data_IF_589773968010
#
_entry.id   IF_589773968010
#
_cell.length_a   1.000
_cell.length_b   1.000
_cell.length_c   1.000
_cell.angle_alpha   90.00
_cell.angle_beta   90.00
_cell.angle_gamma   90.00
#
_symmetry.space_group_name_H-M   'P 1'
#
loop_
_entity.id
_entity.type
_entity.pdbx_description
1 polymer ?
#
# COMPACT_ATOMS: atom_id res chain seq x y z
N UNK A 1 9.25 -17.96 -6.81
CA UNK A 1 8.89 -17.04 -5.55
C UNK A 1 9.90 -16.09 -5.29
N UNK A 2 9.70 -15.28 -4.97
CA UNK A 2 10.90 -14.07 -4.64
C UNK A 2 11.03 -14.34 -2.69
N UNK A 3 12.34 -14.95 -2.20
CA UNK A 3 12.76 -14.75 -1.14
C UNK A 3 13.91 -13.92 -1.10
N UNK A 4 14.13 -13.22 0.04
CA UNK A 4 15.50 -12.74 0.65
C UNK A 4 16.24 -14.02 1.11
N UNK A 5 17.31 -13.27 1.60
CA UNK A 5 18.83 -13.87 2.27
C UNK A 5 18.04 -14.36 3.90
N UNK A 6 16.94 -13.75 3.77
CA UNK A 6 16.49 -14.46 5.49
C UNK A 6 15.04 -15.12 5.55
N UNK A 7 15.16 -15.58 4.43
CA UNK A 7 13.95 -16.86 3.93
C UNK A 7 12.55 -16.07 3.72
N UNK A 8 12.51 -14.09 3.93
CA UNK A 8 11.09 -13.80 3.83
C UNK A 8 10.72 -13.75 2.52
N UNK A 9 9.51 -14.17 2.52
CA UNK A 9 8.92 -14.44 1.36
C UNK A 9 8.50 -13.22 0.59
N UNK A 10 8.72 -12.79 -0.42
CA UNK A 10 8.53 -11.55 -1.43
C UNK A 10 7.13 -11.21 -1.91
N UNK A 11 5.64 -10.52 -1.83
CA UNK A 11 4.78 -10.91 -1.72
C UNK A 11 4.00 -9.67 -2.29
N UNK A 12 4.45 -8.67 -1.77
CA UNK A 12 3.81 -7.13 -1.96
C UNK A 12 4.64 -6.20 -2.52
N UNK A 13 4.06 -5.45 -3.66
CA UNK A 13 4.75 -4.69 -4.44
C UNK A 13 4.09 -3.68 -3.90
N UNK A 14 4.84 -2.15 -3.94
CA UNK A 14 4.41 -0.87 -3.93
C UNK A 14 5.21 0.22 -5.21
N UNK A 15 4.09 0.36 -6.17
CA UNK A 15 4.08 0.90 -7.12
C UNK A 15 4.12 2.50 -7.21
N UNK A 16 5.19 3.37 -7.19
CA UNK A 16 4.99 5.17 -7.07
C UNK A 16 4.44 5.21 -8.30
N UNK A 17 3.51 5.95 -8.55
CA UNK A 17 3.61 6.25 -10.33
C UNK A 17 3.91 7.69 -10.51
N UNK A 18 3.81 8.32 -9.45
CA UNK A 18 4.50 9.59 -9.51
C UNK A 18 5.33 10.05 -8.18
N UNK A 19 6.16 11.46 -8.39
CA UNK A 19 6.77 11.89 -7.49
C UNK A 19 5.80 13.18 -7.02
N UNK A 20 5.06 13.82 -7.93
CA UNK A 20 4.32 14.82 -7.31
C UNK A 20 3.29 14.70 -6.83
N UNK A 21 2.82 15.37 -6.10
CA UNK A 21 1.73 15.92 -4.84
C UNK A 21 1.11 16.87 -4.41
N UNK A 22 -0.72 17.10 -4.45
CA UNK A 22 -1.11 18.38 -4.13
C UNK A 22 -1.56 18.52 -2.88
N UNK A 23 -0.87 17.83 -2.32
CA UNK A 23 -0.86 17.74 -0.35
C UNK A 23 0.87 18.28 -0.09
N UNK A 24 0.71 19.11 0.69
CA UNK A 24 2.10 19.43 1.53
C UNK A 24 2.48 19.17 2.86
N UNK A 25 2.35 17.85 3.17
CA UNK A 25 2.29 17.33 4.90
C UNK A 25 3.62 17.46 5.61
N UNK A 26 3.58 18.32 6.09
CA UNK A 26 4.83 18.53 6.94
C UNK A 26 5.93 16.94 7.38
N UNK A 27 5.29 15.85 7.58
CA UNK A 27 6.08 14.57 7.48
C UNK A 27 6.21 13.90 6.46
N UNK A 28 6.02 14.06 4.98
CA UNK A 28 6.01 13.72 3.56
C UNK A 28 6.68 14.90 3.06
N UNK A 29 6.58 16.02 2.47
CA UNK A 29 6.84 17.04 1.74
C UNK A 29 6.80 18.32 2.59
N UNK A 30 7.61 18.86 3.65
CA UNK A 30 7.77 20.08 4.48
C UNK A 30 7.56 21.11 3.69
N UNK A 31 8.44 21.22 2.35
CA UNK A 31 8.92 22.32 1.85
C UNK A 31 9.16 22.57 0.74
N UNK A 32 8.43 23.39 0.07
CA UNK A 32 8.93 23.78 -1.38
C UNK A 32 8.60 22.65 -2.34
N UNK A 33 8.52 22.59 -3.82
CA UNK A 33 8.93 21.86 -4.73
C UNK A 33 9.74 21.04 -4.18
N UNK A 34 9.78 19.39 -4.31
CA UNK A 34 11.15 18.58 -4.31
C UNK A 34 11.32 18.35 -5.56
N UNK A 35 13.06 18.56 -6.27
CA UNK A 35 13.64 18.13 -7.03
C UNK A 35 12.60 17.28 -7.57
N UNK A 36 11.95 18.06 -8.57
CA UNK A 36 10.69 16.65 -9.57
C UNK A 36 12.32 16.10 -10.23
N UNK A 37 11.58 14.51 -10.68
CA UNK A 37 12.03 13.95 -11.46
C UNK A 37 12.11 14.69 -12.69
N UNK A 38 12.65 14.35 -13.75
CA UNK A 38 12.84 14.38 -15.52
C UNK A 38 11.91 13.70 -15.88
N UNK A 39 10.95 14.23 -16.27
CA UNK A 39 9.60 13.94 -17.09
C UNK A 39 10.13 12.56 -18.08
N UNK A 40 11.07 12.46 -18.84
CA UNK A 40 11.97 11.23 -19.32
C UNK A 40 12.04 10.26 -18.07
N UNK A 41 12.73 10.18 -16.97
CA UNK A 41 13.04 9.47 -16.08
C UNK A 41 11.69 8.51 -15.75
N UNK A 42 11.04 9.49 -15.76
CA UNK A 42 9.33 8.23 -14.79
C UNK A 42 9.46 7.62 -16.05
N UNK A 43 8.71 6.37 -15.90
CA UNK A 43 7.99 5.36 -15.95
C UNK A 43 6.95 5.86 -16.84
N UNK A 44 6.87 5.24 -17.82
CA UNK A 44 5.40 4.87 -18.49
C UNK A 44 4.78 3.78 -18.25
N UNK A 45 2.97 3.78 -18.50
CA UNK A 45 1.91 2.82 -17.86
C UNK A 45 2.56 1.32 -18.65
N UNK A 46 2.77 1.46 -19.63
CA UNK A 46 3.36 -0.20 -20.62
C UNK A 46 4.93 -0.76 -19.33
N UNK A 47 5.58 0.40 -19.06
CA UNK A 47 7.22 0.24 -18.55
C UNK A 47 6.47 -0.12 -17.27
N UNK A 48 5.48 0.13 -16.40
CA UNK A 48 5.21 -0.62 -14.91
C UNK A 48 4.50 -1.86 -15.51
N UNK A 49 3.65 -1.76 -16.75
CA UNK A 49 2.62 -3.04 -16.42
C UNK A 49 3.64 -3.83 -17.21
N UNK A 50 4.75 -4.50 -17.59
CA UNK A 50 5.70 -5.28 -17.74
C UNK A 50 6.22 -5.34 -16.93
N UNK A 51 7.02 -4.63 -16.36
CA UNK A 51 7.09 -4.51 -14.63
C UNK A 51 6.53 -5.77 -13.90
N UNK A 52 5.25 -5.46 -13.75
CA UNK A 52 4.61 -5.89 -13.07
C UNK A 52 4.28 -7.33 -13.30
N UNK A 53 4.11 -7.60 -14.39
CA UNK A 53 3.71 -8.85 -15.13
C UNK A 53 4.89 -9.73 -14.73
N UNK A 54 6.31 -9.05 -14.55
CA UNK A 54 7.70 -9.83 -14.12
C UNK A 54 7.58 -10.35 -12.95
N UNK A 55 7.47 -9.31 -12.55
CA UNK A 55 6.99 -9.38 -10.62
C UNK A 55 6.02 -10.65 -9.90
N UNK A 56 4.97 -10.09 -10.72
CA UNK A 56 4.03 -11.31 -10.43
C UNK A 56 4.24 -12.90 -10.93
N UNK A 57 4.97 -12.95 -12.29
CA UNK A 57 5.11 -14.22 -12.55
C UNK A 57 6.41 -14.94 -11.49
N UNK A 58 6.83 -14.36 -10.61
CA UNK A 58 8.24 -14.35 -9.50
C UNK A 58 7.55 -14.65 -8.17
N UNK A 59 6.02 -14.05 -8.06
CA UNK A 59 5.09 -14.63 -7.07
C UNK A 59 4.82 -13.24 -6.03
N UNK A 60 4.50 -12.37 -6.70
CA UNK A 60 3.72 -10.99 -5.97
C UNK A 60 2.33 -10.98 -6.32
N UNK A 61 1.69 -11.20 -5.59
CA UNK A 61 0.35 -11.62 -4.91
C UNK A 61 -0.50 -10.31 -5.03
N UNK A 62 0.03 -9.20 -4.51
CA UNK A 62 -0.31 -7.68 -4.14
C UNK A 62 0.17 -6.92 -4.88
N UNK A 63 -0.09 -5.80 -5.58
CA UNK A 63 -0.18 -4.37 -5.91
C UNK A 63 -0.47 -3.38 -5.49
N UNK A 64 0.14 -2.70 -4.90
CA UNK A 64 -0.31 -1.52 -4.40
C UNK A 64 0.04 0.16 -5.02
N UNK A 65 -0.78 0.74 -5.82
CA UNK A 65 -0.37 1.87 -6.48
C UNK A 65 -0.47 2.72 -5.82
N UNK A 66 0.68 3.60 -5.55
CA UNK A 66 0.93 4.67 -4.59
C UNK A 66 1.98 5.86 -5.48
N UNK A 67 2.56 6.99 -4.55
CA UNK A 67 3.32 7.99 -5.49
C UNK A 67 3.74 8.87 -4.47
N UNK A 68 3.80 10.11 -4.92
CA UNK A 68 2.76 11.09 -4.43
C UNK A 68 1.57 11.37 -4.51
N UNK A 69 0.75 11.85 -5.25
CA UNK A 69 -0.46 11.53 -5.38
C UNK A 69 -0.66 10.63 -7.07
N UNK A 70 -0.86 9.42 -6.61
CA UNK A 70 -1.23 8.70 -7.74
C UNK A 70 -2.54 9.19 -8.81
N UNK A 71 -3.38 9.65 -8.13
CA UNK A 71 -4.48 10.30 -8.79
C UNK A 71 -4.29 11.28 -9.88
N UNK A 72 -3.07 12.25 -9.97
CA UNK A 72 -2.62 13.11 -10.61
C UNK A 72 -2.31 12.89 -11.81
N UNK A 73 -1.92 11.86 -11.76
CA UNK A 73 -1.60 11.04 -13.29
C UNK A 73 -2.78 10.81 -13.98
N UNK A 74 -2.55 11.14 -15.42
CA UNK A 74 -3.63 11.09 -16.54
C UNK A 74 -4.15 9.93 -16.63
N UNK A 75 -4.81 9.47 -17.24
CA UNK A 75 -5.79 8.01 -17.48
C UNK A 75 -5.11 7.21 -16.77
N UNK A 76 -5.07 6.82 -15.20
CA UNK A 76 -4.64 6.25 -14.28
C UNK A 76 -5.62 4.55 -14.21
N UNK A 77 -6.81 4.67 -15.01
CA UNK A 77 -7.67 3.85 -14.45
C UNK A 77 -7.33 3.11 -15.77
N UNK A 78 -7.00 3.35 -17.08
CA UNK A 78 -5.99 2.41 -17.95
C UNK A 78 -4.78 1.85 -17.23
N UNK A 79 -3.91 2.20 -16.93
CA UNK A 79 -3.15 1.49 -15.75
C UNK A 79 -3.43 -0.09 -14.85
N UNK A 80 -4.57 1.08 -14.22
CA UNK A 80 -5.48 -0.14 -13.23
C UNK A 80 -6.02 -1.33 -13.79
N UNK A 81 -6.83 -0.64 -15.08
CA UNK A 81 -7.35 -1.90 -16.16
C UNK A 81 -6.59 -2.85 -16.49
N UNK A 82 -5.04 -2.67 -17.36
CA UNK A 82 -4.25 -3.07 -17.90
C UNK A 82 -3.66 -4.20 -16.28
N UNK A 83 -3.25 -4.03 -15.55
CA UNK A 83 -2.97 -4.50 -14.00
C UNK A 83 -3.99 -5.32 -13.83
N UNK A 84 -5.19 -5.09 -13.44
CA UNK A 84 -6.15 -6.35 -12.74
C UNK A 84 -6.32 -7.19 -14.15
N UNK A 85 -5.81 -6.92 -15.19
CA UNK A 85 -5.95 -8.22 -16.47
C UNK A 85 -5.01 -9.40 -15.72
N UNK A 86 -3.89 -9.03 -14.81
CA UNK A 86 -2.97 -9.73 -14.31
C UNK A 86 -3.87 -10.37 -13.04
N UNK A 87 -4.50 -10.40 -12.91
CA UNK A 87 -5.70 -11.38 -11.63
C UNK A 87 -6.13 -12.64 -12.10
N UNK A 88 -6.20 -13.68 -11.28
CA UNK A 88 -7.56 -14.61 -11.60
C UNK A 88 -8.54 -14.18 -11.49
N UNK A 89 -9.74 -14.93 -12.58
CA UNK A 89 -10.92 -14.72 -12.81
C UNK A 89 -11.50 -14.73 -11.46
N UNK A 90 -11.89 -14.06 -10.60
CA UNK A 90 -12.78 -14.30 -8.80
C UNK A 90 -13.62 -16.26 -9.80
N UNK A 91 -13.62 -17.05 -8.52
CA UNK A 91 -14.39 -17.92 -8.78
C UNK A 91 -15.84 -17.38 -8.59
N UNK A 92 -15.93 -16.49 -8.20
CA UNK A 92 -17.54 -16.03 -7.94
C UNK A 92 -18.19 -14.96 -9.26
N UNK A 93 -17.12 -15.30 -10.61
CA UNK A 93 -18.12 -14.52 -11.29
C UNK A 93 -18.23 -15.78 -12.36
N UNK A 94 -17.86 -17.38 -12.05
CA UNK A 94 -18.60 -18.40 -13.02
C UNK A 94 -19.71 -18.48 -12.47
N UNK A 95 -20.75 -18.00 -12.23
CA UNK A 95 -22.22 -18.73 -12.18
C UNK A 95 -22.61 -18.65 -13.31
N UNK A 96 -22.28 -20.17 -13.81
CA UNK A 96 -22.79 -21.09 -14.98
C UNK A 96 -24.64 -20.86 -14.84
N UNK A 97 -25.48 -20.20 -15.67
CA UNK A 97 -27.11 -20.80 -15.47
C UNK A 97 -26.84 -21.99 -16.28
N UNK A 98 -27.44 -23.10 -14.57
CA UNK A 98 -27.45 -24.18 -15.55
C UNK A 98 -28.90 -24.82 -16.13
N UNK A 99 -28.86 -24.68 -17.54
CA UNK A 99 -30.02 -25.04 -18.43
C UNK A 99 -29.80 -26.94 -18.45
N UNK A 100 -30.71 -27.70 -17.47
CA UNK A 100 -30.82 -29.32 -18.00
C UNK A 100 -30.78 -29.71 -18.92
N UNK A 101 -29.93 -30.93 -19.39
CA UNK A 101 -30.61 -32.06 -20.08
C UNK A 101 -28.96 -32.82 -20.45
N UNK A 102 -28.66 -33.94 -20.42
CA UNK A 102 -29.11 -35.15 -20.37
C UNK A 102 -27.99 -36.34 -19.69
N UNK A 103 -28.28 -37.16 -19.31
CA UNK A 103 -27.25 -38.17 -19.14
C UNK A 103 -26.55 -39.10 -20.08
N UNK A 104 -25.61 -39.93 -19.38
CA UNK A 104 -24.72 -40.98 -20.35
C UNK A 104 -23.47 -40.88 -21.00
N UNK A 105 -21.86 -41.08 -20.40
CA UNK A 105 -21.96 -42.47 -20.46
C UNK A 105 -20.29 -42.74 -19.95
N UNK A 106 -20.12 -43.71 -19.24
CA UNK A 106 -19.04 -44.16 -19.10
C UNK A 106 -17.67 -44.47 -19.71
N UNK A 107 -16.68 -44.14 -19.84
CA UNK A 107 -15.47 -44.86 -20.22
C UNK A 107 -14.27 -44.18 -19.31
N UNK A 108 -14.02 -45.80 -18.70
CA UNK A 108 -12.74 -45.83 -18.35
C UNK A 108 -11.61 -46.08 -19.28
N UNK A 109 -10.40 -45.33 -18.71
CA UNK A 109 -9.17 -45.17 -19.67
C UNK A 109 -8.67 -44.19 -19.50
N UNK A 110 -7.49 -44.63 -18.80
CA UNK A 110 -5.74 -43.74 -18.92
C UNK A 110 -5.80 -42.23 -17.99
N UNK A 111 -5.03 -43.07 -16.57
CA UNK A 111 -4.28 -42.18 -15.89
C UNK A 111 -3.20 -42.05 -16.57
N UNK A 112 -3.43 -40.76 -16.98
CA UNK A 112 -1.27 -40.40 -17.43
C UNK A 112 -1.18 -38.97 -16.49
N UNK A 113 -0.39 -39.28 -15.85
CA UNK A 113 0.29 -38.66 -14.69
C UNK A 113 0.71 -37.36 -15.08
N UNK A 114 -0.36 -36.61 -14.79
CA UNK A 114 0.03 -34.86 -14.97
C UNK A 114 0.69 -34.43 -14.06
N UNK A 115 2.34 -34.45 -14.49
CA UNK A 115 3.58 -33.81 -13.32
C UNK A 115 2.85 -32.54 -13.42
N UNK A 116 2.51 -31.79 -12.26
CA UNK A 116 1.77 -31.31 -11.37
C UNK A 116 2.76 -29.62 -11.70
N UNK A 117 2.28 -29.08 -13.08
CA UNK A 117 2.41 -27.67 -13.04
C UNK A 117 2.12 -26.80 -11.71
N UNK A 118 2.91 -26.03 -11.36
CA UNK A 118 2.69 -25.48 -10.04
C UNK A 118 1.31 -23.98 -10.60
N UNK A 119 0.86 -23.87 -9.89
CA UNK A 119 -0.31 -22.94 -10.78
C UNK A 119 0.40 -21.25 -10.56
N UNK A 120 0.41 -21.03 -12.09
CA UNK A 120 0.87 -19.99 -12.41
C UNK A 120 0.81 -18.80 -11.47
N UNK A 121 1.86 -18.52 -11.00
CA UNK A 121 1.55 -17.31 -9.83
C UNK A 121 0.52 -15.86 -10.49
N UNK A 122 -0.27 -15.46 -10.09
CA UNK A 122 -1.38 -14.33 -10.08
C UNK A 122 -1.74 -13.87 -8.94
N UNK A 123 -1.85 -12.15 -9.91
CA UNK A 123 -2.16 -10.96 -8.85
C UNK A 123 -3.97 -11.41 -8.06
N UNK A 124 -3.42 -11.54 -6.92
CA UNK A 124 -4.72 -11.67 -6.01
C UNK A 124 -5.28 -10.19 -5.27
N UNK A 125 -4.72 -8.56 -5.25
CA UNK A 125 -5.06 -8.16 -4.46
C UNK A 125 -4.72 -6.57 -5.74
N UNK A 126 -5.01 -5.95 -6.43
CA UNK A 126 -4.69 -4.47 -6.74
C UNK A 126 -5.28 -3.36 -5.90
N UNK A 127 -4.40 -2.57 -5.25
CA UNK A 127 -5.17 -1.53 -4.42
C UNK A 127 -4.36 -0.16 -4.70
N UNK A 128 -5.00 0.95 -4.10
CA UNK A 128 -4.47 2.43 -4.30
C UNK A 128 -4.24 3.25 -2.91
N UNK A 129 -3.41 3.82 -2.48
CA UNK A 129 -3.38 4.83 -1.63
C UNK A 129 -3.28 6.16 -2.02
N UNK A 130 -4.05 7.04 -1.76
CA UNK A 130 -4.31 8.31 -2.26
C UNK A 130 -4.21 9.19 -1.27
N UNK A 131 -4.36 10.26 -0.89
CA UNK A 131 -5.15 11.73 -0.24
C UNK A 131 -6.39 11.91 -0.29
N UNK A 132 -7.12 11.47 -1.18
CA UNK A 132 -8.58 11.31 -1.22
C UNK A 132 -8.90 12.87 -2.13
N UNK A 133 -8.40 13.65 -2.50
CA UNK A 133 -8.77 15.05 -3.32
C UNK A 133 -9.38 14.66 -4.08
N UNK A 134 -9.28 13.84 -5.46
CA UNK A 134 -9.52 13.12 -6.72
C UNK A 134 -10.77 12.41 -6.86
N UNK A 135 -10.27 11.18 -5.33
CA UNK A 135 -10.97 9.89 -5.62
C UNK A 135 -12.72 10.51 -5.55
N UNK A 136 -13.76 11.13 -5.17
CA UNK A 136 -14.78 11.36 -5.35
C UNK A 136 -15.35 11.45 -6.67
N UNK A 137 -14.54 11.86 -7.72
CA UNK A 137 -15.28 11.80 -9.14
C UNK A 137 -14.13 10.80 -9.92
N UNK A 138 -13.30 9.78 -9.30
CA UNK A 138 -12.80 8.30 -10.07
C UNK A 138 -13.10 6.98 -9.42
N UNK A 139 -13.79 7.57 -8.60
CA UNK A 139 -13.89 5.83 -7.59
C UNK A 139 -14.18 4.98 -7.84
N UNK A 140 -16.21 5.13 -9.09
CA UNK A 140 -16.36 4.40 -9.84
C UNK A 140 -15.96 4.09 -10.92
N UNK A 141 -15.06 4.99 -11.84
CA UNK A 141 -14.50 4.32 -12.87
C UNK A 141 -12.77 3.56 -12.65
N UNK A 142 -12.70 3.65 -10.99
CA UNK A 142 -11.67 3.27 -10.63
C UNK A 142 -11.70 1.80 -10.42
N UNK A 143 -13.47 1.11 -9.81
CA UNK A 143 -13.66 0.18 -9.48
C UNK A 143 -14.34 -0.38 -11.13
N UNK A 144 -14.95 0.17 -11.97
CA UNK A 144 -14.99 -0.74 -12.80
C UNK A 144 -13.42 -0.98 -13.34
N UNK A 145 -12.41 -0.38 -13.74
CA UNK A 145 -11.03 -0.79 -14.31
C UNK A 145 -10.73 -2.29 -13.50
N UNK A 146 -11.15 -2.24 -12.52
CA UNK A 146 -10.85 -3.68 -11.82
C UNK A 146 -9.89 -3.41 -10.40
N UNK A 147 -9.77 -2.11 -9.97
CA UNK A 147 -9.20 -1.80 -8.35
C UNK A 147 -10.18 -2.66 -7.51
N UNK A 148 -9.28 -3.24 -6.44
CA UNK A 148 -9.94 -4.20 -5.42
C UNK A 148 -10.37 -2.50 -4.60
N UNK A 149 -9.85 -1.97 -3.86
CA UNK A 149 -9.63 -1.05 -2.69
C UNK A 149 -8.85 -0.16 -2.90
N UNK A 150 -9.36 0.84 -1.38
CA UNK A 150 -8.37 1.83 -1.58
C UNK A 150 -8.04 2.06 -0.35
N UNK A 151 -6.55 2.80 0.15
CA UNK A 151 -6.64 3.73 1.18
C UNK A 151 -6.20 4.76 1.26
N UNK A 152 -7.08 5.89 2.07
CA UNK A 152 -7.31 7.01 2.03
C UNK A 152 -6.43 7.92 3.14
N UNK A 153 -5.78 9.10 2.81
CA UNK A 153 -4.52 9.42 4.18
C UNK A 153 -5.99 10.38 4.43
N UNK A 154 -6.27 10.64 5.50
CA UNK A 154 -6.75 10.86 6.52
C UNK A 154 -6.32 11.35 7.82
N UNK A 155 -5.40 12.46 8.37
CA UNK A 155 -4.35 12.70 9.83
C UNK A 155 -5.34 13.81 10.75
N UNK A 156 -6.61 13.75 10.70
CA UNK A 156 -7.50 14.94 11.27
C UNK A 156 -8.92 15.03 10.85
N UNK A 157 -9.69 14.85 11.59
CA UNK A 157 -11.71 15.21 11.50
C UNK A 157 -11.57 16.88 11.82
N UNK A 158 -10.35 17.72 12.18
CA UNK A 158 -10.71 18.92 12.95
C UNK A 158 -9.97 19.96 11.45
N UNK A 159 -10.79 20.94 10.59
CA UNK A 159 -10.22 21.94 9.58
C UNK A 159 -9.29 22.07 9.71
N UNK A 160 -9.06 22.53 10.96
CA UNK A 160 -7.80 23.51 11.35
C UNK A 160 -6.36 22.86 11.41
N UNK A 161 -6.57 21.77 11.97
CA UNK A 161 -5.28 20.91 11.88
C UNK A 161 -5.72 19.68 10.41
N UNK A 162 -6.35 19.94 10.44
CA UNK A 162 -6.05 19.07 8.75
C UNK A 162 -5.59 19.83 7.85
N UNK A 163 -5.61 21.25 7.80
CA UNK A 163 -4.86 22.42 6.84
C UNK A 163 -3.64 22.25 7.63
N UNK A 164 -3.22 22.24 8.42
CA UNK A 164 -2.04 22.55 9.44
C UNK A 164 -1.07 21.14 9.08
N UNK A 165 -1.73 20.41 8.69
CA UNK A 165 -0.98 18.77 8.69
C UNK A 165 -1.06 19.18 7.30
N UNK A 166 -1.93 19.03 6.54
CA UNK A 166 -1.54 18.31 5.18
C UNK A 166 -1.12 19.97 4.16
N UNK A 167 -0.95 20.91 4.84
CA UNK A 167 -1.10 23.00 3.94
C UNK A 167 -1.99 22.85 2.95
N UNK A 168 -3.07 22.32 3.35
CA UNK A 168 -4.23 22.62 1.98
C UNK A 168 -5.58 22.30 2.96
N UNK A 169 -6.88 23.13 2.98
CA UNK A 169 -7.97 23.08 3.20
C UNK A 169 -8.79 22.34 2.46
N UNK A 170 -8.60 21.06 2.54
CA UNK A 170 -9.40 19.94 1.91
C UNK A 170 -10.52 18.95 2.46
N UNK A 171 -10.33 19.53 3.70
CA UNK A 171 -11.06 18.51 4.68
C UNK A 171 -12.35 17.80 4.12
N UNK A 172 -12.75 18.52 3.16
CA UNK A 172 -14.48 17.79 3.09
C UNK A 172 -14.08 17.19 1.43
N UNK A 173 -13.78 17.51 0.90
CA UNK A 173 -13.24 17.12 -0.45
C UNK A 173 -12.61 15.47 -0.08
N UNK A 174 -11.62 15.03 1.09
CA UNK A 174 -11.50 14.08 1.23
C UNK A 174 -12.66 12.52 2.46
N UNK A 175 -13.07 13.59 3.26
CA UNK A 175 -14.76 12.78 3.50
C UNK A 175 -16.15 12.54 2.51
N UNK A 176 -15.95 13.52 1.53
CA UNK A 176 -16.44 12.84 0.38
C UNK A 176 -16.43 11.67 -0.44
N UNK A 177 -14.66 11.98 -0.51
CA UNK A 177 -13.94 10.67 -0.90
C UNK A 177 -14.18 9.36 -0.32
N UNK A 178 -14.46 9.29 1.10
CA UNK A 178 -14.86 7.91 1.61
C UNK A 178 -15.87 7.56 1.69
N UNK A 179 -17.12 8.25 1.24
CA UNK A 179 -18.18 8.48 1.12
C UNK A 179 -18.75 7.89 -0.46
N UNK A 180 -17.73 8.34 -1.19
CA UNK A 180 -18.03 7.72 -2.94
C UNK A 180 -17.19 6.27 -3.22
N UNK A 181 -15.75 6.05 -2.35
CA UNK A 181 -15.16 4.79 -2.15
C UNK A 181 -16.33 3.88 -1.79
N UNK A 182 -16.96 3.96 -0.82
CA UNK A 182 -18.09 3.15 -0.13
C UNK A 182 -19.09 3.14 -1.61
N UNK A 183 -19.66 3.79 -2.03
CA UNK A 183 -20.81 3.82 -2.85
C UNK A 183 -20.25 2.98 -4.17
N UNK A 184 -18.47 2.87 -4.44
CA UNK A 184 -18.29 2.20 -5.48
C UNK A 184 -17.70 0.95 -4.62
N UNK A 185 -18.16 0.60 -4.03
CA UNK A 185 -17.90 -0.95 -3.20
C UNK A 185 -16.41 -1.26 -2.96
N UNK A 186 -15.15 -0.12 -3.05
CA UNK A 186 -13.71 -0.22 -2.75
C UNK A 186 -13.55 -0.79 -1.41
N UNK A 187 -13.88 -1.91 -1.04
CA UNK A 187 -13.91 -2.59 -0.06
C UNK A 187 -12.50 -3.62 0.28
N UNK A 188 -12.00 -3.70 1.52
CA UNK A 188 -12.02 -2.51 2.62
C UNK A 188 -11.41 -1.32 2.47
N UNK A 189 -12.30 -0.30 2.96
CA UNK A 189 -11.84 0.97 2.72
C UNK A 189 -10.94 0.96 4.26
N UNK A 190 -9.79 1.81 3.82
CA UNK A 190 -8.84 1.87 4.68
C UNK A 190 -8.35 3.46 5.19
N UNK A 191 -8.44 4.08 5.86
CA UNK A 191 -7.92 5.37 6.39
C UNK A 191 -6.67 4.89 7.26
N UNK A 192 -5.34 6.14 6.49
CA UNK A 192 -4.56 6.27 7.53
C UNK A 192 -4.39 7.50 7.79
N UNK A 193 -3.95 7.45 8.78
CA UNK A 193 -3.70 8.75 10.41
C UNK A 193 -1.70 8.53 11.01
N UNK A 194 -1.46 9.68 10.36
CA UNK A 194 -0.12 9.51 11.27
C UNK A 194 -0.36 10.16 12.50
N UNK A 195 -0.26 9.69 13.64
CA UNK A 195 -0.12 10.77 14.67
C UNK A 195 1.32 11.15 15.29
N UNK A 196 1.10 12.37 15.33
CA UNK A 196 2.18 13.35 15.76
C UNK A 196 1.45 13.99 16.90
N UNK A 197 2.77 14.09 18.38
CA UNK A 197 2.48 14.90 19.64
C UNK A 197 2.56 15.76 19.06
N UNK A 198 1.63 16.58 19.79
CA UNK A 198 0.89 18.15 20.21
C UNK A 198 0.66 18.45 18.80
N UNK A 199 -0.22 17.55 17.49
CA UNK A 199 -0.46 18.01 16.33
C UNK A 199 -2.01 17.09 15.92
N UNK A 200 -2.29 16.16 16.49
CA UNK A 200 -3.19 15.43 16.00
C UNK A 200 -3.74 14.35 17.31
N UNK A 201 -2.45 14.14 18.07
CA UNK A 201 -2.60 13.17 19.17
C UNK A 201 -4.18 13.11 20.13
N UNK A 202 -4.10 13.98 20.30
CA UNK A 202 -6.04 14.61 20.85
C UNK A 202 -7.14 13.97 20.18
N UNK A 203 -7.16 13.86 18.82
CA UNK A 203 -7.84 13.24 17.97
C UNK A 203 -8.46 11.52 17.74
N UNK A 204 -7.05 10.96 18.75
CA UNK A 204 -6.92 9.33 18.44
C UNK A 204 -8.35 9.27 18.88
N UNK A 205 -9.01 9.72 19.96
CA UNK A 205 -10.24 8.94 20.29
C UNK A 205 -11.46 9.24 19.23
N UNK A 206 -11.55 10.77 18.41
CA UNK A 206 -12.53 10.85 18.14
C UNK A 206 -12.04 10.31 16.34
N UNK A 207 -10.97 9.72 16.08
CA UNK A 207 -10.57 8.92 14.47
C UNK A 207 -11.16 8.18 14.73
N UNK A 208 -11.12 7.03 16.18
CA UNK A 208 -12.13 5.80 16.58
C UNK A 208 -13.04 5.49 16.29
N UNK A 209 -13.77 6.57 16.48
CA UNK A 209 -15.36 6.84 16.95
C UNK A 209 -15.84 7.12 15.21
N UNK A 210 -15.07 7.61 14.32
CA UNK A 210 -15.37 7.51 12.74
C UNK A 210 -15.50 6.74 12.52
N UNK A 211 -14.40 5.74 12.86
CA UNK A 211 -14.57 4.16 12.28
C UNK A 211 -15.45 3.47 12.72
N UNK A 212 -15.98 3.59 13.89
CA UNK A 212 -16.99 3.24 14.50
C UNK A 212 -18.36 3.74 13.78
N UNK A 213 -17.93 4.71 13.54
CA UNK A 213 -19.37 5.07 12.79
C UNK A 213 -20.15 5.04 11.91
N UNK A 214 -18.46 4.96 10.57
CA UNK A 214 -18.54 4.84 9.57
C UNK A 214 -18.34 3.28 8.61
N UNK A 215 -17.98 2.60 9.56
CA UNK A 215 -17.76 1.00 9.14
C UNK A 215 -16.19 0.86 8.53
N UNK A 216 -15.40 2.27 8.43
CA UNK A 216 -13.82 2.12 8.12
C UNK A 216 -12.77 1.35 8.39
N UNK A 217 -11.97 0.86 8.24
CA UNK A 217 -10.92 0.07 8.77
C UNK A 217 -9.83 1.71 9.24
N UNK A 218 -9.64 1.98 10.45
CA UNK A 218 -9.10 2.91 10.70
C UNK A 218 -7.51 2.80 11.07
N UNK A 219 -6.25 3.03 10.42
CA UNK A 219 -5.02 2.57 10.67
C UNK A 219 -4.22 3.94 11.05
N UNK A 220 -3.90 3.98 12.53
CA UNK A 220 -2.67 4.80 13.46
C UNK A 220 -1.41 4.16 13.28
N UNK A 221 -0.71 5.12 12.80
CA UNK A 221 0.87 5.17 12.03
C UNK A 221 1.57 5.90 13.16
N UNK A 222 2.60 4.75 13.91
CA UNK A 222 3.78 5.93 14.36
C UNK A 222 4.04 6.93 13.63
N UNK A 223 4.70 8.42 13.74
CA UNK A 223 5.44 8.86 12.79
C UNK A 223 7.14 8.57 12.71
N UNK A 224 7.16 8.79 11.64
CA UNK A 224 8.66 8.21 11.03
C UNK A 224 9.47 9.31 10.49
N UNK A 225 10.98 8.69 10.54
CA UNK A 225 11.40 9.63 10.03
C UNK A 225 11.77 9.52 8.38
N UNK A 226 10.86 10.07 7.94
CA UNK A 226 10.82 10.17 6.18
C UNK A 226 11.08 11.48 5.94
N UNK A 227 10.61 12.41 6.34
CA UNK A 227 11.12 13.98 6.18
C UNK A 227 12.60 14.27 5.47
N UNK A 228 12.54 15.11 4.29
CA UNK A 228 13.70 15.33 3.56
C UNK A 228 14.49 16.53 4.77
N UNK A 229 13.64 16.93 5.31
CA UNK A 229 14.71 17.96 6.18
C UNK A 229 15.40 17.55 7.34
N UNK A 230 15.24 16.29 7.40
CA UNK A 230 15.85 15.27 8.95
C UNK A 230 15.67 16.03 10.19
N UNK A 231 14.44 17.07 10.39
CA UNK A 231 13.56 17.36 11.65
C UNK A 231 12.97 16.69 12.32
N UNK A 232 12.59 15.37 11.93
CA UNK A 232 12.01 13.95 13.05
C UNK A 232 12.77 13.80 14.56
N UNK A 233 11.91 13.84 15.50
CA UNK A 233 11.87 13.91 16.82
C UNK A 233 11.15 12.76 17.28
N UNK A 234 12.11 11.88 17.98
CA UNK A 234 11.38 10.57 18.69
C UNK A 234 9.98 11.13 19.96
N UNK A 235 10.27 12.40 20.27
CA UNK A 235 9.61 12.85 20.68
C UNK A 235 8.30 13.21 20.86
N UNK A 236 8.01 13.40 19.50
CA UNK A 236 6.93 13.16 18.76
C UNK A 236 5.94 11.91 18.29
N UNK A 237 6.74 11.24 18.29
CA UNK A 237 5.85 9.65 18.27
C UNK A 237 5.42 9.42 19.34
N UNK A 238 3.56 9.07 18.78
CA UNK A 238 2.52 8.53 20.10
C UNK A 238 3.30 7.43 19.65
N UNK A 239 3.49 6.19 20.81
CA UNK A 239 3.52 5.07 20.91
C UNK A 239 2.26 4.20 20.61
N UNK A 240 2.56 2.96 19.53
CA UNK A 240 1.35 2.19 19.35
C UNK A 240 0.66 1.38 20.54
N UNK A 241 1.62 1.48 21.72
CA UNK A 241 0.38 1.24 22.68
C UNK A 241 -0.39 1.83 23.10
N UNK A 242 0.18 3.05 23.29
CA UNK A 242 0.11 4.73 23.80
C UNK A 242 -1.49 4.73 23.41
N UNK A 243 -1.43 4.51 21.82
CA UNK A 243 -3.00 4.50 21.09
C UNK A 243 -3.65 3.68 21.15
N UNK A 244 -3.27 2.22 21.28
CA UNK A 244 -4.01 1.35 21.78
C UNK A 244 -5.15 0.93 23.62
N UNK A 245 -4.01 2.22 24.24
CA UNK A 245 -5.02 2.19 25.58
C UNK A 245 -5.96 3.23 25.06
N UNK A 246 -5.46 4.45 24.54
CA UNK A 246 -6.46 5.80 25.03
C UNK A 246 -7.67 4.84 23.81
N UNK A 247 -7.70 4.42 22.90
CA UNK A 247 -8.98 3.97 22.37
C UNK A 247 -9.63 2.84 23.39
N UNK A 248 -9.05 1.98 23.73
CA UNK A 248 -9.68 1.07 24.64
C UNK A 248 -10.44 1.69 25.67
N UNK A 249 -9.44 2.62 26.26
CA UNK A 249 -10.24 3.03 27.30
C UNK A 249 -11.74 3.65 27.18
N UNK A 250 -11.81 4.09 25.94
CA UNK A 250 -13.24 4.39 25.36
C UNK A 250 -13.74 3.54 24.89
N UNK A 251 -13.37 2.98 23.92
CA UNK A 251 -14.13 1.80 23.17
C UNK A 251 -13.62 0.41 23.14
N UNK A 252 -13.44 -0.37 24.06
CA UNK A 252 -13.00 -2.06 24.13
C UNK A 252 -12.60 -2.87 22.82
N UNK A 253 -11.51 -2.87 22.68
CA UNK A 253 -11.05 -3.84 21.83
C UNK A 253 -10.69 -5.06 21.88
N UNK A 254 -10.71 -5.99 21.14
CA UNK A 254 -10.85 -7.16 20.86
C UNK A 254 -9.82 -7.09 19.42
N UNK A 255 -8.28 -8.30 20.02
CA UNK A 255 -7.55 -8.39 19.16
C UNK A 255 -7.96 -9.82 17.93
N UNK A 256 -7.96 -9.49 16.84
CA UNK A 256 -8.99 -10.46 15.37
C UNK A 256 -7.74 -11.49 15.20
N UNK A 257 -6.37 -11.33 15.66
CA UNK A 257 -5.33 -12.27 14.98
C UNK A 257 -4.58 -12.53 16.05
N UNK A 258 -3.87 -13.80 16.55
CA UNK A 258 -2.80 -13.73 17.32
C UNK A 258 -1.60 -13.61 17.10
N UNK A 259 -1.75 -13.38 15.32
CA UNK A 259 0.11 -13.13 14.88
C UNK A 259 -0.20 -12.54 13.70
N UNK A 260 0.43 -11.11 13.30
CA UNK A 260 -0.15 -10.49 12.72
C UNK A 260 0.92 -10.75 11.20
N UNK A 261 1.36 -11.98 11.07
CA UNK A 261 2.51 -12.04 10.05
C UNK A 261 3.25 -11.25 9.18
N UNK A 262 2.92 -11.04 7.61
CA UNK A 262 3.69 -9.83 6.71
C UNK A 262 3.24 -9.07 7.03
N UNK A 263 1.56 -8.73 7.99
CA UNK A 263 0.93 -7.47 7.67
C UNK A 263 1.29 -6.44 8.36
N UNK A 264 1.25 -5.11 8.21
CA UNK A 264 2.07 -4.04 9.22
C UNK A 264 0.75 -3.58 10.34
N UNK A 265 -0.14 -3.73 10.43
CA UNK A 265 -0.97 -3.69 11.74
C UNK A 265 -1.37 -4.41 12.36
N UNK A 266 -1.24 -4.32 13.79
CA UNK A 266 -1.85 -5.34 14.46
C UNK A 266 -3.68 -4.64 14.62
N UNK A 267 -4.99 -5.90 14.60
CA UNK A 267 -6.06 -5.56 13.77
C UNK A 267 -6.78 -5.76 15.11
N UNK A 268 -8.22 -4.77 15.35
CA UNK A 268 -8.70 -5.16 16.62
C UNK A 268 -10.19 -4.15 16.08
N UNK A 269 -11.22 -5.46 16.78
CA UNK A 269 -12.60 -4.80 16.40
C UNK A 269 -12.76 -4.33 17.96
N UNK A 270 -13.94 -3.85 17.72
CA UNK A 270 -14.63 -3.69 18.67
C UNK A 270 -15.50 -4.55 19.62
N UNK A 271 -15.38 -4.81 20.78
CA UNK A 271 -16.01 -5.58 21.63
C UNK A 271 -17.07 -5.64 21.78
N UNK A 272 -18.04 -4.79 21.15
CA UNK A 272 -19.30 -4.40 21.86
C UNK A 272 -19.87 -4.60 20.14
N UNK A 273 -18.99 -5.18 19.22
CA UNK A 273 -19.42 -6.24 17.90
C UNK A 273 -19.95 -4.59 16.48
N UNK A 274 -19.60 -3.12 17.10
CA UNK A 274 -19.58 -2.42 16.22
C UNK A 274 -19.30 -2.26 15.28
N UNK A 275 -19.44 -1.19 13.68
CA UNK A 275 -18.75 -1.79 12.66
C UNK A 275 -17.54 -1.16 12.90
N UNK A 276 -16.66 -1.55 11.62
CA UNK A 276 -15.04 -0.93 11.30
C UNK A 276 -13.88 -2.00 12.26
N UNK A 277 -12.58 -1.33 12.34
CA UNK A 277 -11.48 -1.63 12.70
C UNK A 277 -10.65 -1.07 12.93
N UNK A 278 -9.89 -1.20 13.94
CA UNK A 278 -9.11 -0.28 13.98
C UNK A 278 -7.21 -1.28 14.02
N UNK A 279 -6.70 -0.46 13.31
CA UNK A 279 -5.15 -0.99 12.92
C UNK A 279 -3.90 0.06 13.33
N UNK A 280 -3.49 -0.71 14.29
CA UNK A 280 -2.16 -0.21 14.88
C UNK A 280 -0.55 0.02 13.98
N UNK A 281 -0.05 0.59 13.53
CA UNK A 281 1.27 0.12 12.84
C UNK A 281 2.32 1.30 13.48
N UNK A 282 3.10 0.44 14.35
CA UNK A 282 4.19 0.77 14.94
C UNK A 282 5.22 0.39 15.02
N UNK A 283 6.02 1.09 14.03
CA UNK A 283 7.23 0.65 13.02
C UNK A 283 8.23 1.10 14.18
N UNK A 284 8.38 2.46 14.69
CA UNK A 284 9.36 2.55 15.96
C UNK A 284 9.55 2.40 17.40
N UNK A 285 8.18 1.77 17.99
CA UNK A 285 7.93 1.10 19.09
C UNK A 285 8.12 -0.26 19.21
N UNK A 286 7.71 -0.96 17.99
CA UNK A 286 7.48 -2.23 17.43
C UNK A 286 7.94 -2.96 16.35
N UNK A 287 9.03 -3.10 15.70
CA UNK A 287 9.15 -3.35 15.16
C UNK A 287 8.84 -4.44 14.12
N UNK A 288 8.29 -5.17 12.94
CA UNK A 288 7.93 -6.22 12.27
C UNK A 288 8.78 -6.10 11.08
N UNK A 289 9.82 -6.04 11.35
CA UNK A 289 10.78 -6.69 10.02
C UNK A 289 10.79 -7.96 9.73
N UNK A 290 10.76 -9.09 10.47
CA UNK A 290 11.27 -10.29 10.34
C UNK A 290 10.36 -10.76 9.12
N UNK A 291 8.89 -10.78 9.63
CA UNK A 291 7.92 -11.29 8.59
C UNK A 291 7.66 -10.18 7.27
N UNK A 292 8.38 -9.12 7.02
CA UNK A 292 8.24 -8.17 5.45
C UNK A 292 8.43 -8.88 4.00
N UNK A 293 7.03 -8.92 3.49
CA UNK A 293 6.80 -9.12 2.53
C UNK A 293 7.20 -8.21 1.42
N UNK A 294 7.62 -6.70 1.62
CA UNK A 294 7.32 -5.75 0.60
C UNK A 294 8.67 -5.72 0.15
N UNK A 295 8.26 -4.85 -0.96
CA UNK A 295 9.36 -4.56 -2.08
C UNK A 295 8.80 -3.06 -2.74
N UNK A 296 9.51 -2.23 -3.35
CA UNK A 296 9.25 -0.93 -3.92
C UNK A 296 9.48 -0.88 -5.43
N UNK A 297 8.55 -0.24 -6.18
CA UNK A 297 9.09 0.55 -7.23
C UNK A 297 9.47 1.84 -7.46
N UNK A 298 10.23 2.76 -7.09
CA UNK A 298 9.71 4.34 -7.53
C UNK A 298 9.19 4.21 -9.04
N UNK A 299 8.68 5.72 -9.04
CA UNK A 299 8.40 6.58 -10.04
C UNK A 299 9.44 6.35 -11.28
N UNK A 300 10.22 6.80 -10.84
CA UNK A 300 11.66 6.74 -11.79
C UNK A 300 12.20 5.69 -11.63
N UNK A 301 11.57 3.99 -11.63
CA UNK A 301 11.77 2.93 -12.02
C UNK A 301 13.04 2.53 -11.41
N UNK A 302 13.49 2.93 -9.55
CA UNK A 302 14.45 2.35 -8.77
C UNK A 302 14.00 1.56 -7.67
N UNK A 303 14.80 0.33 -7.68
CA UNK A 303 13.65 -1.21 -6.87
C UNK A 303 14.33 -0.43 -5.59
N UNK A 304 13.84 0.11 -4.70
CA UNK A 304 14.30 -0.10 -3.22
C UNK A 304 13.02 -1.29 -2.56
N UNK A 305 14.54 -1.93 -1.36
CA UNK A 305 14.37 -3.16 -0.18
C UNK A 305 13.12 -2.90 0.79
N UNK A 306 13.30 -1.84 1.26
CA UNK A 306 13.02 -1.10 2.55
C UNK A 306 12.38 0.65 2.39
N UNK A 307 11.65 0.44 3.21
CA UNK A 307 11.19 2.03 3.42
C UNK A 307 12.09 2.85 3.56
N UNK A 308 13.19 3.03 4.12
CA UNK A 308 14.31 3.42 5.09
C UNK A 308 15.88 2.73 4.18
N UNK A 309 15.61 1.93 2.66
CA UNK A 309 16.67 1.70 2.05
C UNK A 309 17.44 3.23 1.80
N UNK A 310 18.50 3.74 1.79
CA UNK A 310 19.43 4.37 1.17
C UNK A 310 20.07 4.01 -0.14
N UNK A 311 19.72 2.98 -0.47
CA UNK A 311 20.01 2.22 -1.19
C UNK A 311 18.98 2.39 -2.39
N UNK A 312 19.43 2.61 -3.55
CA UNK A 312 18.52 2.51 -4.74
C UNK A 312 18.96 1.11 -5.85
N UNK A 313 17.97 0.35 -6.80
CA UNK A 313 18.54 -0.11 -7.57
C UNK A 313 17.68 0.39 -9.30
N UNK A 314 18.40 0.69 -10.30
CA UNK A 314 18.38 1.34 -11.28
C UNK A 314 17.80 -0.04 -12.26
N UNK A 315 15.94 -0.23 -11.76
CA UNK A 315 15.68 -1.20 -13.55
C UNK A 315 15.36 -0.57 -14.47
N UNK A 316 15.07 0.61 -14.57
CA UNK A 316 14.66 1.24 -15.92
C UNK A 316 15.55 1.43 -16.66
N UNK A 317 16.84 1.56 -16.09
CA UNK A 317 17.87 1.34 -17.44
C UNK A 317 18.03 0.26 -18.16
N UNK A 318 18.15 -0.64 -17.25
CA UNK A 318 18.10 -2.60 -18.01
C UNK A 318 16.81 -2.77 -18.79
N UNK A 319 15.70 -2.06 -18.16
CA UNK A 319 14.69 -2.08 -18.98
C UNK A 319 14.37 -1.61 -20.83
N UNK A 320 15.11 -0.15 -20.41
CA UNK A 320 15.25 0.49 -21.54
C UNK A 320 16.50 -0.17 -22.45
N UNK A 321 17.14 -0.42 -22.18
CA UNK A 321 18.38 -1.37 -22.65
C UNK A 321 18.17 -2.17 -24.00
N UNK A 322 16.56 -2.86 -23.56
CA UNK A 322 16.08 -3.54 -24.43
C UNK A 322 16.66 -5.12 -23.57
N UNK A 323 17.37 -4.99 -22.26
CA UNK A 323 17.88 -6.53 -21.35
C UNK A 323 16.87 -7.79 -21.95
N UNK A 324 16.87 -8.52 -22.18
CA UNK A 324 15.66 -9.87 -22.05
C UNK A 324 15.63 -10.09 -20.96
N UNK A 325 14.03 -10.38 -20.63
CA UNK A 325 13.26 -10.93 -19.60
C UNK A 325 14.10 -11.66 -18.54
N UNK A 326 14.74 -12.65 -19.11
CA UNK A 326 15.79 -13.59 -17.93
C UNK A 326 16.80 -12.48 -16.95
N UNK A 327 17.28 -11.40 -17.91
CA UNK A 327 18.02 -10.32 -17.14
C UNK A 327 17.66 -9.63 -16.55
N UNK A 328 16.04 -9.27 -16.34
CA UNK A 328 15.78 -8.36 -15.63
C UNK A 328 14.82 -9.18 -14.76
N UNK A 329 14.68 -10.27 -14.70
CA UNK A 329 14.54 -11.35 -13.59
C UNK A 329 15.84 -11.79 -12.57
N UNK A 330 16.92 -12.14 -13.23
CA UNK A 330 18.08 -11.99 -12.38
C UNK A 330 18.58 -10.82 -11.87
N UNK A 331 18.35 -9.47 -12.27
CA UNK A 331 18.59 -8.34 -11.20
C UNK A 331 17.65 -8.21 -10.29
N UNK A 332 16.28 -8.31 -10.22
CA UNK A 332 15.39 -8.47 -9.66
C UNK A 332 15.83 -9.57 -8.07
N UNK A 333 16.05 -10.95 -9.03
CA UNK A 333 16.38 -11.47 -7.54
C UNK A 333 17.75 -10.83 -7.01
N UNK A 334 18.48 -10.73 -7.75
CA UNK A 334 19.83 -10.25 -6.83
C UNK A 334 19.39 -8.84 -6.22
N UNK A 335 18.91 -7.76 -6.13
CA UNK A 335 18.22 -6.48 -5.42
C UNK A 335 17.34 -7.63 -4.36
N UNK A 336 16.29 -8.53 -4.61
CA UNK A 336 15.88 -8.93 -3.11
C UNK A 336 16.58 -9.58 -2.67
N UNK A 337 17.60 -10.17 -2.63
CA UNK A 337 18.32 -10.88 -1.97
C UNK A 337 19.41 -9.51 -1.09
N UNK A 338 19.66 -8.86 -1.48
CA UNK A 338 20.08 -7.30 -0.49
C UNK A 338 19.09 -6.71 0.52
N UNK A 339 17.85 -7.36 0.55
CA UNK A 339 17.12 -6.67 1.42
C UNK A 339 17.49 -6.80 2.94
N UNK A 340 17.54 -5.68 2.97
CA UNK A 340 17.93 -5.38 5.11
C UNK A 340 17.22 -6.11 5.66
N UNK A 341 18.00 -7.14 6.94
CA UNK A 341 17.07 -7.59 8.01
C UNK A 341 16.04 -7.02 8.94
N UNK A 342 16.13 -5.95 8.67
CA UNK A 342 15.25 -4.84 9.61
C UNK A 342 15.70 -3.39 9.25
N UNK A 343 14.56 -2.27 9.71
CA UNK A 343 15.40 -1.02 9.21
C UNK A 343 15.77 -0.40 10.41
N UNK A 344 16.81 0.24 10.22
CA UNK A 344 17.46 0.68 11.68
C UNK A 344 17.59 1.86 12.29
N UNK A 345 15.81 2.18 12.49
CA UNK A 345 15.72 3.82 12.95
C UNK A 345 16.06 3.83 14.19
N UNK A 346 15.77 2.80 15.12
CA UNK A 346 16.63 3.40 16.32
C UNK A 346 17.89 2.62 16.82
N UNK A 347 18.74 2.70 15.49
CA UNK A 347 20.13 2.52 15.91
C UNK A 347 20.79 3.80 15.95
N UNK A 348 22.17 4.22 16.72
CA UNK A 348 22.82 5.36 16.64
C UNK A 348 23.37 5.46 15.04
N UNK A 349 23.61 4.84 14.43
CA UNK A 349 24.14 5.27 13.07
C UNK A 349 22.76 5.27 11.74
N UNK A 350 21.55 5.66 12.50
CA UNK A 350 20.55 5.73 11.21
C UNK A 350 20.65 7.21 10.34
N UNK A 351 20.61 6.55 9.03
CA UNK A 351 20.56 7.51 8.06
C UNK A 351 19.24 7.51 7.80
N UNK A 352 18.54 8.46 7.45
CA UNK A 352 17.15 9.06 6.93
C UNK A 352 17.91 8.78 5.34
N UNK A 353 16.95 8.73 4.49
CA UNK A 353 16.76 8.24 3.00
C UNK A 353 16.82 9.92 2.49
N UNK A 354 17.70 10.19 1.23
CA UNK A 354 17.65 11.31 1.05
C UNK A 354 16.77 11.66 0.07
N UNK A 355 15.33 10.77 -0.03
CA UNK A 355 14.36 11.52 -1.31
C UNK A 355 13.36 11.11 -0.12
N UNK A 356 12.65 12.02 -0.37
CA UNK A 356 10.92 12.06 0.16
C UNK A 356 9.96 10.90 -0.13
N UNK A 357 9.01 11.40 1.01
CA UNK A 357 7.79 10.30 1.11
C UNK A 357 6.88 9.95 -0.37
N UNK A 358 7.02 11.09 -1.14
CA UNK A 358 6.57 11.04 -2.16
C UNK A 358 7.54 10.64 -3.51
N UNK A 359 8.57 10.48 -3.33
CA UNK A 359 9.04 9.71 -4.14
C UNK A 359 9.40 8.28 -4.51
N UNK A 360 9.44 8.30 -3.03
CA UNK A 360 9.72 6.31 -2.55
C UNK A 360 8.18 5.29 -2.76
N UNK A 361 6.93 6.05 -2.59
CA UNK A 361 5.66 5.87 -2.70
C UNK A 361 5.43 5.05 -1.30
N UNK A 362 4.18 5.67 -0.18
CA UNK A 362 3.89 5.37 0.75
C UNK A 362 2.79 4.19 1.11
#
# INVERSE_FOLDING_TARGET
MLTDSYGRQIKDLRVSLTDRCNFRCFYCLPDGEPPLARKETILTFEEIVEICEIFVSLGIEKIRLTGGEPLLRKDVESLVEKLAALKVPSPKSQVPSLKSQDQTDFNEGQMTKDEGQKPNPKLLDLALTTNGFSLERRAENLKKAGLDRVTISLDSLKQENFKKITGVDKLDEVLAAIEAAKRAQLDPIRINAVIVRGWNDDEIVDLARFARETGVSMRYIEYMPLDSKHEWDRKLVVAGREIYRLINDAFPLELKEQTRGSETAWKYSFADGAPGEIGIIAPVTEMFCGACSRIRLTADGQIRTCLFSVTEHNLRDILRSGAPRQGIVRFIREVVNKKEPRHFINDPQFAPASRSMSFIGG
#
